data_IF_810285980100
#
_entry.id   IF_810285980100
#
_cell.length_a   1.000
_cell.length_b   1.000
_cell.length_c   1.000
_cell.angle_alpha   90.00
_cell.angle_beta   90.00
_cell.angle_gamma   90.00
#
_symmetry.space_group_name_H-M   'P 1'
#
loop_
_entity.id
_entity.type
_entity.pdbx_description
1 polymer ?
#
# COMPACT_ATOMS: atom_id res chain seq x y z
N UNK A 1 -7.43 8.69 -3.34
CA UNK A 1 -6.98 6.69 -3.54
C UNK A 1 -5.78 7.27 -1.82
N UNK A 2 -6.30 5.78 -0.97
CA UNK A 2 -5.27 5.73 0.30
C UNK A 2 -4.79 4.35 -0.30
N UNK A 3 -3.57 4.41 0.04
CA UNK A 3 -2.61 3.63 -0.15
C UNK A 3 -2.36 2.99 1.26
N UNK A 4 -1.55 1.59 1.25
CA UNK A 4 -1.73 0.64 2.58
C UNK A 4 -0.60 -0.38 2.19
N UNK A 5 0.33 -0.42 2.83
CA UNK A 5 1.49 -1.34 2.99
C UNK A 5 1.54 -3.17 4.04
N UNK A 6 1.62 -4.10 3.93
CA UNK A 6 1.38 -4.99 4.49
C UNK A 6 2.14 -5.74 4.75
N UNK A 7 2.39 -6.93 5.27
CA UNK A 7 3.55 -8.01 5.11
C UNK A 7 2.28 -9.48 5.53
N UNK A 8 1.53 -9.20 6.44
CA UNK A 8 1.10 -10.80 6.85
C UNK A 8 -0.86 -10.53 6.30
N UNK A 9 -1.14 -9.47 6.17
CA UNK A 9 -2.54 -9.16 6.30
C UNK A 9 -2.86 -8.97 4.92
N UNK A 10 -2.55 -9.15 3.81
CA UNK A 10 -2.52 -8.81 2.25
C UNK A 10 -3.44 -9.68 1.63
N UNK A 11 -4.13 -10.75 2.48
CA UNK A 11 -5.43 -11.51 2.49
C UNK A 11 -6.64 -10.72 2.92
N UNK A 12 -6.52 -9.79 3.79
CA UNK A 12 -7.50 -9.41 4.81
C UNK A 12 -8.28 -8.70 4.29
N UNK A 13 -6.93 -7.44 3.67
CA UNK A 13 -7.75 -5.87 3.25
C UNK A 13 -8.34 -6.19 1.83
N UNK A 14 -8.29 -7.30 1.02
CA UNK A 14 -9.17 -7.36 -0.01
C UNK A 14 -11.13 -7.33 0.51
N UNK A 15 -11.28 -7.36 1.59
CA UNK A 15 -12.40 -7.53 1.96
C UNK A 15 -13.20 -6.23 2.52
N UNK A 16 -11.68 -5.50 2.96
CA UNK A 16 -12.50 -3.94 3.19
C UNK A 16 -12.07 -2.50 1.77
N UNK A 17 -12.19 -3.55 0.62
CA UNK A 17 -12.32 -3.16 -0.95
C UNK A 17 -10.59 -2.67 -1.43
N UNK A 18 -9.21 -3.12 -0.76
CA UNK A 18 -8.07 -2.82 -1.56
C UNK A 18 -7.99 -3.69 -2.16
N UNK A 19 -6.92 -2.99 -3.16
CA UNK A 19 -6.54 -4.11 -4.19
C UNK A 19 -5.57 -3.99 -4.53
N UNK A 20 -4.34 -5.16 -4.97
CA UNK A 20 -2.78 -5.08 -4.68
C UNK A 20 -2.28 -4.21 -5.89
N UNK A 21 -1.32 -3.51 -5.97
CA UNK A 21 -0.80 -2.96 -6.85
C UNK A 21 0.45 -2.83 -6.86
N UNK A 22 1.16 -2.60 -7.87
CA UNK A 22 3.05 -2.00 -7.91
C UNK A 22 3.14 -1.37 -7.13
N UNK A 23 4.30 -1.10 -6.38
CA UNK A 23 5.46 -0.16 -5.70
C UNK A 23 5.23 0.68 -7.00
N UNK A 24 5.19 0.13 -8.44
CA UNK A 24 5.67 1.76 -9.14
C UNK A 24 3.92 2.36 -10.07
N UNK A 25 3.02 1.78 -9.01
CA UNK A 25 1.45 2.97 -9.29
C UNK A 25 1.60 3.68 -8.35
N UNK A 26 2.30 3.76 -7.07
CA UNK A 26 1.81 4.65 -6.12
C UNK A 26 2.37 5.59 -6.77
N UNK A 27 1.65 6.85 -6.15
CA UNK A 27 1.96 8.38 -6.31
C UNK A 27 2.87 8.68 -6.19
N UNK A 28 4.10 9.42 -6.39
CA UNK A 28 5.25 9.72 -6.02
C UNK A 28 5.41 10.28 -4.85
N UNK A 29 3.57 11.21 -4.61
CA UNK A 29 4.42 11.79 -3.58
C UNK A 29 4.01 11.11 -2.23
N UNK A 30 3.18 9.95 -2.34
CA UNK A 30 3.42 8.84 -1.45
C UNK A 30 4.42 8.35 -1.05
N UNK A 31 5.34 8.05 -2.12
CA UNK A 31 6.47 7.28 -1.93
C UNK A 31 7.63 7.75 -1.30
N UNK A 32 7.46 8.85 -1.02
CA UNK A 32 8.81 9.86 -0.12
C UNK A 32 7.74 9.74 1.57
N UNK A 33 7.12 9.10 1.62
CA UNK A 33 6.17 9.32 3.19
C UNK A 33 6.92 8.19 3.74
N UNK A 34 6.70 7.96 5.02
CA UNK A 34 7.89 7.60 5.97
C UNK A 34 7.37 5.50 6.01
N UNK A 35 6.27 5.86 5.68
CA UNK A 35 5.87 4.34 5.34
C UNK A 35 6.77 3.39 4.44
N UNK A 36 6.85 4.05 3.50
CA UNK A 36 7.54 3.97 2.00
C UNK A 36 9.55 3.79 1.85
N UNK A 37 9.65 4.89 3.45
CA UNK A 37 11.06 5.01 2.95
C UNK A 37 11.84 4.27 3.98
N UNK A 38 11.38 3.88 5.20
CA UNK A 38 11.61 4.07 6.59
C UNK A 38 11.23 2.81 7.45
N UNK A 39 9.89 3.12 7.53
CA UNK A 39 8.93 2.54 8.69
C UNK A 39 8.59 1.00 8.46
N UNK A 40 8.02 0.84 6.58
CA UNK A 40 7.76 -0.51 5.79
C UNK A 40 9.00 -1.05 5.70
N UNK A 41 8.95 -1.95 5.53
CA UNK A 41 10.21 -3.25 4.79
C UNK A 41 9.48 -2.86 3.36
N UNK A 42 10.82 -3.18 2.45
CA UNK A 42 10.89 -3.83 1.17
C UNK A 42 9.44 -4.35 0.49
N UNK A 43 9.82 -5.75 1.54
CA UNK A 43 8.89 -7.13 1.14
C UNK A 43 7.67 -6.41 1.55
N UNK A 44 6.93 -5.17 1.98
CA UNK A 44 5.57 -5.12 2.30
C UNK A 44 4.82 -5.23 0.79
N UNK A 45 3.60 -5.65 0.77
CA UNK A 45 2.80 -5.72 -0.16
C UNK A 45 1.92 -4.32 -0.29
N UNK A 46 2.24 -3.54 -1.38
CA UNK A 46 1.38 -2.11 -1.88
C UNK A 46 0.02 -2.86 -2.27
N UNK A 47 -1.28 -1.82 -1.43
CA UNK A 47 -2.32 -2.08 -1.92
C UNK A 47 -2.96 -0.59 -1.99
N UNK A 48 -3.58 -0.35 -2.63
CA UNK A 48 -5.00 1.03 -3.03
C UNK A 48 -6.05 0.18 -3.00
N UNK A 49 -6.80 1.38 -2.25
CA UNK A 49 -8.37 1.65 -2.27
C UNK A 49 -8.86 3.06 -2.86
N UNK A 50 -9.39 3.17 -4.02
CA UNK A 50 -10.08 4.15 -4.15
C UNK A 50 -11.14 4.94 -3.03
N UNK A 51 -11.59 6.37 -2.30
CA UNK A 51 -12.30 6.34 -1.34
C UNK A 51 -13.54 7.24 -2.20
N UNK A 52 -14.95 6.95 -2.14
CA UNK A 52 -15.54 7.60 -2.95
C UNK A 52 -15.61 9.15 -2.30
#
# INVERSE_FOLDING_TARGET
TVYLLTETAAQFFPKLGFRPISRGDVDPAVLRSTEFTTACPASARVMARTLA
#
